data_IF_386634959437
#
_entry.id   IF_386634959437
#
_cell.length_a   1.000
_cell.length_b   1.000
_cell.length_c   1.000
_cell.angle_alpha   90.00
_cell.angle_beta   90.00
_cell.angle_gamma   90.00
#
_symmetry.space_group_name_H-M   'P 1'
#
loop_
_entity.id
_entity.type
_entity.pdbx_description
1 polymer ?
#
# COMPACT_ATOMS: atom_id res chain seq x y z
N UNK A 1 -46.38 -42.62 -49.06
CA UNK A 1 -46.75 -41.41 -47.75
C UNK A 1 -45.87 -40.63 -47.73
N UNK A 2 -45.10 -39.56 -47.83
CA UNK A 2 -44.04 -39.29 -47.31
C UNK A 2 -44.98 -38.09 -46.28
N UNK A 3 -44.08 -37.41 -45.44
CA UNK A 3 -42.65 -36.91 -45.28
C UNK A 3 -42.36 -37.06 -43.68
N UNK A 4 -41.13 -37.12 -42.78
CA UNK A 4 -40.38 -35.63 -42.74
C UNK A 4 -39.59 -36.66 -41.53
N UNK A 5 -38.33 -36.20 -41.13
CA UNK A 5 -37.50 -35.15 -41.49
C UNK A 5 -35.75 -35.38 -41.00
N UNK A 6 -35.02 -35.01 -41.65
CA UNK A 6 -33.54 -35.67 -41.23
C UNK A 6 -33.05 -34.03 -40.38
N UNK A 7 -32.00 -34.45 -39.72
CA UNK A 7 -30.68 -33.74 -39.50
C UNK A 7 -29.53 -34.47 -38.27
N UNK A 8 -28.30 -34.43 -39.09
CA UNK A 8 -27.05 -35.36 -38.08
C UNK A 8 -26.29 -34.77 -37.12
N UNK A 9 -25.59 -35.58 -36.33
CA UNK A 9 -24.25 -35.60 -35.84
C UNK A 9 -23.13 -34.02 -35.55
N UNK A 10 -23.02 -33.47 -34.40
CA UNK A 10 -21.40 -32.92 -34.34
C UNK A 10 -20.61 -33.28 -33.78
N UNK A 11 -19.04 -33.75 -34.01
CA UNK A 11 -18.04 -34.28 -33.40
C UNK A 11 -17.16 -32.67 -32.61
N UNK A 12 -16.25 -33.22 -32.62
CA UNK A 12 -14.96 -32.77 -31.75
C UNK A 12 -14.23 -31.58 -32.61
N UNK A 13 -13.73 -31.01 -31.78
CA UNK A 13 -11.94 -30.32 -31.69
C UNK A 13 -12.09 -29.14 -30.74
N UNK A 14 -10.83 -29.22 -30.07
CA UNK A 14 -10.02 -28.40 -29.29
C UNK A 14 -9.17 -27.65 -30.48
N UNK A 15 -9.05 -26.05 -30.18
CA UNK A 15 -8.04 -25.28 -31.22
C UNK A 15 -7.40 -24.00 -30.76
N UNK A 16 -6.38 -24.02 -30.14
CA UNK A 16 -5.70 -22.80 -29.83
C UNK A 16 -5.87 -21.64 -30.76
N UNK A 17 -5.64 -20.08 -29.92
CA UNK A 17 -5.73 -19.11 -31.49
C UNK A 17 -3.72 -17.92 -30.42
N UNK A 18 -2.78 -18.42 -30.86
CA UNK A 18 -1.49 -18.01 -31.29
C UNK A 18 -1.80 -16.14 -31.34
N UNK A 19 -0.69 -15.32 -31.23
CA UNK A 19 -1.08 -13.95 -31.23
C UNK A 19 -0.20 -13.63 -32.34
N UNK A 20 -1.23 -13.08 -33.14
CA UNK A 20 -1.17 -12.41 -34.33
C UNK A 20 -0.70 -11.14 -34.15
N UNK A 21 0.33 -10.20 -34.98
CA UNK A 21 0.45 -9.31 -34.84
C UNK A 21 0.37 -8.80 -36.04
N UNK A 22 -0.52 -7.21 -36.30
CA UNK A 22 -0.69 -7.25 -37.21
C UNK A 22 -0.84 -5.39 -37.25
N UNK A 23 0.15 -4.77 -38.65
CA UNK A 23 0.31 -2.77 -38.37
C UNK A 23 -1.02 -2.49 -39.50
N UNK A 24 -0.91 -1.48 -39.12
CA UNK A 24 -2.14 -0.32 -39.40
C UNK A 24 -2.78 -0.20 -40.64
N UNK A 25 -4.26 0.17 -40.20
CA UNK A 25 -4.89 1.12 -40.91
C UNK A 25 -5.88 1.90 -39.91
N UNK A 26 -6.09 3.47 -40.48
CA UNK A 26 -6.24 4.34 -39.43
C UNK A 26 -8.01 4.76 -38.95
N UNK A 27 -8.18 4.36 -38.19
CA UNK A 27 -9.94 4.37 -37.59
C UNK A 27 -9.62 5.57 -36.38
N UNK A 28 -10.33 6.59 -36.46
CA UNK A 28 -10.81 7.83 -35.09
C UNK A 28 -11.19 7.09 -34.31
N UNK A 29 -10.82 6.15 -33.54
CA UNK A 29 -11.65 6.15 -32.13
C UNK A 29 -11.06 6.45 -30.95
N UNK A 30 -11.81 7.35 -30.44
CA UNK A 30 -12.27 7.99 -28.83
C UNK A 30 -10.91 6.88 -28.56
N UNK A 31 -9.75 7.60 -27.96
CA UNK A 31 -8.70 6.56 -26.82
C UNK A 31 -9.82 6.45 -25.53
N UNK A 32 -10.05 5.50 -25.25
CA UNK A 32 -9.86 5.73 -23.38
C UNK A 32 -8.64 6.22 -23.34
N UNK A 33 -9.19 7.00 -22.36
CA UNK A 33 -8.27 7.87 -21.38
C UNK A 33 -7.32 7.22 -20.80
N UNK A 34 -6.21 7.26 -21.19
CA UNK A 34 -4.80 6.51 -20.85
C UNK A 34 -5.06 5.91 -19.48
N UNK A 35 -5.52 4.97 -19.25
CA UNK A 35 -5.15 3.85 -17.94
C UNK A 35 -4.05 3.70 -18.07
N UNK A 36 -2.87 4.88 -17.11
CA UNK A 36 -1.63 4.59 -17.10
C UNK A 36 -1.02 3.44 -16.11
N UNK A 37 -0.98 2.54 -17.08
CA UNK A 37 -0.85 1.16 -16.32
C UNK A 37 0.74 1.45 -15.44
N UNK A 38 0.65 0.97 -14.21
CA UNK A 38 1.38 1.60 -13.12
C UNK A 38 2.56 0.96 -13.41
N UNK A 39 3.99 1.65 -13.64
CA UNK A 39 5.03 0.64 -13.60
C UNK A 39 5.95 1.05 -12.72
N UNK A 40 6.15 -0.38 -12.19
CA UNK A 40 7.30 -0.02 -10.87
C UNK A 40 8.81 0.04 -11.64
N UNK A 41 9.67 1.32 -11.12
CA UNK A 41 10.82 1.69 -11.70
C UNK A 41 11.90 1.15 -10.50
N UNK A 42 11.40 0.91 -8.71
CA UNK A 42 11.97 0.69 -7.76
C UNK A 42 11.31 -0.06 -6.45
N UNK A 43 12.09 -1.34 -5.84
CA UNK A 43 10.76 -1.73 -4.50
C UNK A 43 12.08 -1.59 -3.50
N UNK A 44 10.94 -1.64 -2.01
CA UNK A 44 11.64 -1.44 -0.77
C UNK A 44 11.18 -2.60 -0.20
N UNK A 45 11.97 -3.30 0.84
CA UNK A 45 11.20 -4.22 1.31
C UNK A 45 10.95 -4.05 2.93
N UNK A 46 9.54 -3.71 3.61
CA UNK A 46 9.32 -3.42 4.80
C UNK A 46 9.68 -4.32 5.75
N UNK A 47 10.42 -4.29 6.68
CA UNK A 47 10.61 -5.57 8.02
C UNK A 47 9.47 -5.01 9.13
N UNK A 48 7.66 -5.18 8.56
CA UNK A 48 7.12 -5.08 9.94
C UNK A 48 6.46 -6.14 10.50
N UNK A 49 6.49 -6.87 11.82
CA UNK A 49 5.63 -7.74 12.35
C UNK A 49 4.35 -7.61 12.55
N UNK A 50 4.06 -6.19 12.74
CA UNK A 50 2.16 -6.08 13.02
C UNK A 50 1.64 -6.68 14.01
N UNK A 51 0.78 -6.98 14.24
CA UNK A 51 0.09 -7.27 15.02
C UNK A 51 -1.29 -8.81 14.81
N UNK A 52 -0.96 -10.01 15.73
CA UNK A 52 -1.18 -10.99 15.41
C UNK A 52 -3.18 -11.18 15.67
N UNK A 53 -3.63 -12.25 14.69
CA UNK A 53 -5.23 -11.99 14.70
C UNK A 53 -5.68 -12.03 16.47
N UNK A 54 -4.95 -13.24 17.35
CA UNK A 54 -5.19 -13.84 18.16
C UNK A 54 -4.18 -12.91 19.26
N UNK A 55 -4.28 -12.02 20.00
CA UNK A 55 -3.31 -11.33 21.03
C UNK A 55 -4.12 -10.35 21.92
N UNK A 56 -3.81 -10.37 22.85
CA UNK A 56 -3.83 -8.99 23.85
C UNK A 56 -3.65 -7.60 23.16
N UNK A 57 -4.62 -7.01 23.52
CA UNK A 57 -4.70 -5.46 22.59
C UNK A 57 -3.21 -4.52 22.96
N UNK A 58 -2.00 -5.30 23.36
CA UNK A 58 -1.15 -4.01 24.03
C UNK A 58 -0.21 -3.52 22.72
N UNK A 59 0.25 -1.96 22.91
CA UNK A 59 0.83 -1.63 21.97
C UNK A 59 2.22 -2.54 21.06
N UNK A 60 2.19 -2.76 20.04
CA UNK A 60 2.88 -3.56 19.43
C UNK A 60 5.17 -3.54 20.01
N UNK A 61 5.26 -4.17 20.24
CA UNK A 61 6.92 -4.17 20.79
C UNK A 61 7.83 -3.95 19.86
N UNK A 62 7.67 -4.00 18.84
CA UNK A 62 8.67 -3.58 17.92
C UNK A 62 8.43 -2.05 17.99
N UNK A 63 9.94 -1.73 18.15
CA UNK A 63 10.33 -0.41 18.17
C UNK A 63 11.41 0.16 16.94
N UNK A 64 11.52 -0.53 16.23
CA UNK A 64 12.84 -0.65 14.75
C UNK A 64 11.80 -1.51 13.81
N UNK A 65 11.20 -0.58 12.53
CA UNK A 65 10.81 -1.02 11.75
C UNK A 65 12.69 -0.82 10.30
N UNK A 66 12.87 -1.86 9.88
CA UNK A 66 13.95 -1.60 8.77
C UNK A 66 13.25 -1.70 7.50
N UNK A 67 13.74 -0.69 6.25
CA UNK A 67 13.46 -0.87 4.95
C UNK A 67 14.69 -1.43 4.63
N UNK A 68 14.19 -2.27 3.63
CA UNK A 68 15.44 -2.77 2.83
C UNK A 68 15.64 -2.08 1.63
N UNK A 69 17.04 -2.06 0.88
CA UNK A 69 16.61 -2.15 -0.99
C UNK A 69 16.51 -3.75 -1.57
N UNK A 70 16.48 -3.76 -2.76
CA UNK A 70 16.63 -5.35 -3.40
C UNK A 70 17.41 -6.07 -2.90
N UNK A 71 18.85 -5.32 -3.42
CA UNK A 71 20.26 -5.97 -3.12
C UNK A 71 20.31 -6.07 -1.63
N UNK A 72 19.88 -5.82 -0.50
CA UNK A 72 19.67 -6.25 0.99
C UNK A 72 20.03 -5.12 1.53
N UNK A 73 20.13 -4.32 1.19
CA UNK A 73 21.10 -3.31 2.00
C UNK A 73 19.94 -2.46 2.48
N UNK A 74 20.24 -1.60 4.05
CA UNK A 74 19.43 -0.58 4.43
C UNK A 74 18.87 0.30 3.62
N UNK A 75 17.65 0.81 3.47
CA UNK A 75 17.45 1.99 2.85
C UNK A 75 16.99 3.19 4.11
N UNK A 76 16.30 2.86 4.69
CA UNK A 76 15.73 3.78 5.93
C UNK A 76 15.25 2.22 7.14
N UNK A 77 15.33 3.27 8.25
CA UNK A 77 14.78 2.55 9.56
C UNK A 77 13.98 3.80 10.33
N UNK A 78 12.66 3.13 10.41
CA UNK A 78 11.49 3.97 11.48
C UNK A 78 11.59 3.64 13.10
N UNK A 79 11.97 4.60 13.54
CA UNK A 79 12.49 4.22 14.96
C UNK A 79 11.72 4.94 15.86
N UNK A 80 11.20 4.19 16.41
CA UNK A 80 9.86 4.56 18.21
C UNK A 80 11.05 4.56 19.46
N UNK A 81 10.95 5.58 20.01
CA UNK A 81 11.31 5.91 21.23
C UNK A 81 10.57 4.84 22.43
N UNK A 82 9.57 4.62 22.51
CA UNK A 82 9.11 3.98 23.80
C UNK A 82 7.53 3.21 23.07
N UNK A 83 7.58 1.44 23.90
CA UNK A 83 6.39 1.10 23.34
C UNK A 83 4.82 1.38 23.46
N UNK A 84 4.66 2.35 24.01
CA UNK A 84 3.09 3.02 24.29
C UNK A 84 3.45 4.71 23.39
N UNK A 85 4.61 4.75 23.38
CA UNK A 85 4.38 6.02 21.70
C UNK A 85 3.59 5.86 20.30
N UNK A 86 3.27 6.81 20.06
CA UNK A 86 2.57 6.87 18.57
C UNK A 86 3.79 7.42 17.94
N UNK A 87 4.47 8.33 18.15
CA UNK A 87 5.68 9.24 17.74
C UNK A 87 7.02 7.86 17.43
N UNK A 88 7.14 8.54 15.53
CA UNK A 88 7.97 7.80 15.21
C UNK A 88 8.87 8.68 14.29
N UNK A 89 10.14 8.30 13.77
CA UNK A 89 10.73 9.07 12.88
C UNK A 89 11.96 8.10 12.02
N UNK A 90 11.84 8.64 11.05
CA UNK A 90 12.03 7.85 9.99
C UNK A 90 14.02 8.96 9.43
N UNK A 91 14.68 7.62 9.53
CA UNK A 91 16.07 7.44 9.34
C UNK A 91 16.20 7.10 8.22
N UNK A 92 17.52 7.61 7.50
CA UNK A 92 17.88 6.93 6.32
C UNK A 92 19.42 6.05 6.88
N UNK A 93 19.79 5.13 5.60
CA UNK A 93 20.68 4.47 5.99
C UNK A 93 22.05 4.64 6.80
N UNK A 94 22.47 6.33 6.79
CA UNK A 94 23.39 6.83 7.24
C UNK A 94 22.75 7.46 9.32
N UNK A 95 21.68 6.83 9.52
CA UNK A 95 21.26 7.28 10.57
C UNK A 95 20.47 8.99 10.73
N UNK A 96 20.61 9.58 9.68
CA UNK A 96 19.79 10.77 9.40
C UNK A 96 18.70 10.91 9.55
N UNK A 97 17.99 11.54 10.33
CA UNK A 97 16.33 12.01 10.65
C UNK A 97 16.03 12.74 9.40
N UNK A 98 14.91 12.11 8.65
CA UNK A 98 14.60 12.50 7.57
C UNK A 98 13.04 13.28 7.75
N UNK A 99 12.27 12.42 8.31
CA UNK A 99 10.73 12.68 8.49
C UNK A 99 10.66 12.31 10.05
N UNK A 100 9.80 13.06 11.06
CA UNK A 100 8.98 12.74 12.02
C UNK A 100 7.29 12.47 11.86
N UNK A 101 6.80 11.42 12.49
CA UNK A 101 5.40 11.22 12.32
C UNK A 101 5.21 11.55 13.74
N UNK A 102 4.18 12.67 14.07
CA UNK A 102 3.47 12.77 15.51
C UNK A 102 2.16 11.83 15.44
N UNK A 103 2.00 10.71 16.21
CA UNK A 103 0.90 9.69 15.77
C UNK A 103 -0.05 9.52 17.36
N UNK A 104 -0.66 10.12 17.34
CA UNK A 104 -1.90 9.79 18.71
C UNK A 104 -2.98 8.45 18.38
N UNK A 105 -3.40 7.45 19.50
CA UNK A 105 -4.08 6.31 19.02
C UNK A 105 -5.23 6.54 19.59
N UNK A 106 -6.19 7.14 18.89
CA UNK A 106 -8.01 7.30 19.69
C UNK A 106 -8.51 8.61 18.77
N UNK A 107 -10.00 8.65 18.86
CA UNK A 107 -10.60 9.87 18.24
C UNK A 107 -9.71 11.12 18.47
N UNK A 108 -10.07 12.54 17.77
CA UNK A 108 -9.61 13.48 17.38
C UNK A 108 -8.10 14.06 17.68
N UNK A 109 -7.52 13.03 17.00
CA UNK A 109 -5.94 13.67 16.89
C UNK A 109 -5.66 12.93 15.69
N UNK A 110 -5.00 13.81 14.36
CA UNK A 110 -4.78 13.29 13.25
C UNK A 110 -3.21 13.08 13.39
N UNK A 111 -2.75 12.06 12.51
CA UNK A 111 -1.36 12.38 12.65
C UNK A 111 -0.52 13.19 11.75
N UNK A 112 0.34 13.65 12.10
CA UNK A 112 0.94 14.60 11.34
C UNK A 112 2.52 14.49 10.95
N UNK A 113 2.60 14.54 9.70
CA UNK A 113 4.05 14.53 9.51
C UNK A 113 5.03 15.51 8.87
N UNK A 114 6.42 15.83 9.15
CA UNK A 114 7.08 16.45 9.52
C UNK A 114 7.88 16.41 9.23
N UNK A 115 8.35 16.85 7.50
CA UNK A 115 9.44 16.69 6.74
C UNK A 115 10.97 18.02 7.70
N UNK A 116 11.84 16.85 7.56
CA UNK A 116 13.32 17.79 9.08
C UNK A 116 13.59 18.35 8.08
N UNK A 117 13.92 17.96 6.42
CA UNK A 117 15.92 18.25 5.87
C UNK A 117 15.11 19.71 4.84
N UNK A 118 14.32 20.90 5.46
CA UNK A 118 14.33 21.97 4.58
C UNK A 118 14.44 23.15 5.93
N UNK A 119 15.90 23.46 5.31
CA UNK A 119 15.96 25.13 6.18
C UNK A 119 14.71 26.26 6.23
N UNK A 120 13.97 25.53 5.99
CA UNK A 120 12.24 26.48 6.05
C UNK A 120 11.46 26.00 7.02
N UNK A 121 10.69 26.09 7.28
CA UNK A 121 9.80 26.25 9.09
C UNK A 121 9.10 25.13 9.12
N UNK A 122 7.80 25.39 9.55
CA UNK A 122 6.67 24.32 9.57
C UNK A 122 5.88 24.12 8.81
N UNK A 123 5.59 24.47 7.49
CA UNK A 123 5.00 24.65 6.08
C UNK A 123 4.93 23.86 5.54
N UNK A 124 6.44 23.05 5.85
CA UNK A 124 6.05 21.26 5.02
C UNK A 124 5.83 20.18 5.75
N UNK A 125 4.49 20.60 6.31
CA UNK A 125 3.99 19.68 6.99
C UNK A 125 2.42 18.60 6.04
N UNK A 126 2.27 17.56 6.23
CA UNK A 126 1.71 16.92 5.11
C UNK A 126 0.77 15.96 6.65
N UNK A 127 -0.54 17.00 6.18
CA UNK A 127 -2.05 16.30 7.38
C UNK A 127 -2.61 15.44 6.48
N UNK A 128 -2.81 14.27 8.15
CA UNK A 128 -3.56 13.68 7.04
C UNK A 128 -5.48 13.86 7.77
N UNK A 129 -6.12 13.74 6.54
CA UNK A 129 -7.75 14.46 7.17
C UNK A 129 -8.47 12.82 7.23
N UNK A 130 -8.05 11.65 6.58
CA UNK A 130 -8.92 10.70 7.23
C UNK A 130 -9.82 10.43 8.40
N UNK A 131 -10.86 10.01 8.39
CA UNK A 131 -11.42 9.72 10.63
C UNK A 131 -9.92 8.17 10.53
N UNK A 132 -9.91 8.44 11.95
CA UNK A 132 -8.87 7.20 12.77
C UNK A 132 -9.39 5.27 12.13
N UNK A 133 -10.49 5.20 11.79
CA UNK A 133 -11.66 3.99 11.84
C UNK A 133 -11.57 3.84 10.48
N UNK A 134 -11.33 5.26 9.41
CA UNK A 134 -11.17 4.71 7.53
C UNK A 134 -10.19 3.39 7.16
N UNK A 135 -10.40 2.88 6.81
CA UNK A 135 -9.31 1.72 5.92
C UNK A 135 -8.36 2.71 4.79
N UNK A 136 -8.81 4.11 4.63
CA UNK A 136 -8.52 5.02 3.39
C UNK A 136 -7.50 5.88 3.81
N UNK A 137 -6.90 6.36 3.96
CA UNK A 137 -5.74 7.41 4.39
C UNK A 137 -5.29 8.34 3.15
N UNK A 138 -5.91 9.50 3.45
CA UNK A 138 -6.38 10.82 2.34
C UNK A 138 -4.98 11.88 3.18
N UNK A 139 -3.99 12.30 2.35
CA UNK A 139 -2.84 13.12 2.75
C UNK A 139 -3.41 14.33 1.43
N UNK A 140 -3.24 15.63 2.56
CA UNK A 140 -2.90 16.86 2.04
C UNK A 140 -1.48 17.60 2.16
N UNK A 141 -1.15 17.85 0.87
CA UNK A 141 0.44 18.36 0.72
C UNK A 141 0.29 19.81 0.91
N UNK A 142 1.02 20.37 1.04
CA UNK A 142 1.39 22.23 1.01
C UNK A 142 0.61 22.80 -0.20
N UNK A 143 1.13 22.57 -1.23
CA UNK A 143 0.48 22.69 -2.38
C UNK A 143 -1.03 22.69 -2.83
N UNK A 144 -1.66 21.74 -1.78
CA UNK A 144 -3.02 21.97 -1.92
C UNK A 144 -3.59 20.46 -2.82
N UNK A 145 -2.17 19.49 -3.13
CA UNK A 145 -2.96 18.65 -3.90
C UNK A 145 -2.84 17.23 -3.02
N UNK A 146 -3.70 16.48 -3.29
CA UNK A 146 -4.16 15.30 -2.29
C UNK A 146 -3.69 13.76 -2.63
N UNK A 147 -3.18 13.08 -2.00
CA UNK A 147 -2.75 11.53 -1.86
C UNK A 147 -3.63 10.75 -1.50
N UNK A 148 -3.37 9.26 -1.17
CA UNK A 148 -4.26 8.63 -0.73
C UNK A 148 -3.43 7.14 -0.73
N UNK A 149 -4.07 6.26 0.06
CA UNK A 149 -3.47 5.18 0.50
C UNK A 149 -4.91 4.30 0.53
N UNK A 150 -5.06 3.17 -0.20
CA UNK A 150 -6.09 2.46 -0.10
C UNK A 150 -5.80 0.81 -0.41
N UNK A 151 -6.94 0.36 -0.01
CA UNK A 151 -6.53 -1.67 -0.44
C UNK A 151 -6.87 -1.30 -1.96
N UNK A 152 -6.24 -2.32 -2.81
CA UNK A 152 -6.23 -2.77 -4.02
C UNK A 152 -7.50 -3.80 -4.00
N UNK A 153 -8.45 -3.54 -5.24
CA UNK A 153 -9.84 -4.11 -5.67
C UNK A 153 -9.15 -5.25 -6.33
N UNK A 154 -10.33 -6.68 -6.81
CA UNK A 154 -9.67 -7.31 -7.12
C UNK A 154 -8.69 -7.50 -8.47
N UNK A 155 -9.26 -6.24 -9.05
CA UNK A 155 -9.09 -5.89 -10.98
C UNK A 155 -7.57 -5.25 -10.62
N UNK A 156 -7.61 -4.77 -9.49
CA UNK A 156 -5.95 -3.79 -9.46
C UNK A 156 -4.74 -4.99 -8.84
N UNK A 157 -5.25 -5.96 -8.00
CA UNK A 157 -4.87 -6.93 -7.94
C UNK A 157 -3.95 -7.81 -8.84
N UNK A 158 -5.10 -8.34 -9.92
CA UNK A 158 -4.71 -9.07 -10.94
C UNK A 158 -3.56 -8.07 -12.04
N UNK A 159 -3.40 -6.77 -11.45
CA UNK A 159 -2.63 -5.92 -12.07
C UNK A 159 -0.99 -6.51 -11.62
N UNK A 160 -1.23 -6.77 -10.62
CA UNK A 160 0.09 -7.10 -9.84
C UNK A 160 0.53 -8.92 -9.45
N UNK A 161 -1.00 -9.57 -10.58
CA UNK A 161 -0.33 -11.22 -10.07
C UNK A 161 -0.49 -11.45 -8.94
N UNK A 162 -1.60 -11.28 -8.12
CA UNK A 162 -1.82 -11.47 -6.87
C UNK A 162 -3.11 -12.13 -7.03
N UNK A 163 -2.96 -13.75 -6.31
CA UNK A 163 -4.14 -14.13 -5.82
C UNK A 163 -4.94 -12.99 -4.71
N UNK A 164 -6.14 -12.53 -5.10
CA UNK A 164 -6.75 -11.78 -3.99
C UNK A 164 -7.27 -13.22 -2.65
N UNK A 165 -7.53 -13.96 -3.39
CA UNK A 165 -7.45 -15.33 -1.94
C UNK A 165 -6.35 -15.55 -1.11
N UNK A 166 -5.02 -14.99 -1.35
CA UNK A 166 -3.63 -15.08 -0.99
C UNK A 166 -2.77 -13.96 -0.50
N UNK A 167 -2.86 -13.17 -1.31
CA UNK A 167 -2.66 -11.79 -1.20
C UNK A 167 -3.42 -10.51 -0.66
N UNK A 168 -2.77 -9.17 -0.63
CA UNK A 168 -3.61 -8.17 -0.06
C UNK A 168 -2.37 -7.26 -0.49
N UNK A 169 -2.91 -6.03 -1.23
CA UNK A 169 -2.31 -4.85 -1.54
C UNK A 169 -2.57 -3.55 -0.98
N UNK A 170 -1.92 -2.39 -0.68
CA UNK A 170 -2.19 -1.12 -0.35
C UNK A 170 -1.87 -0.26 -1.90
N UNK A 171 -2.52 0.39 -2.04
CA UNK A 171 -2.06 1.31 -3.56
C UNK A 171 -2.11 2.71 -2.49
N UNK A 172 -1.17 3.08 -3.01
CA UNK A 172 -1.05 5.07 -3.42
C UNK A 172 -1.71 5.44 -4.10
N UNK A 173 -2.48 6.52 -4.17
CA UNK A 173 -3.17 7.13 -5.70
C UNK A 173 -2.74 8.55 -5.15
N UNK A 174 -2.22 9.30 -6.52
CA UNK A 174 -1.80 10.76 -6.61
C UNK A 174 -2.84 11.37 -7.74
N UNK A 175 -3.55 12.10 -7.62
CA UNK A 175 -4.29 12.90 -8.82
C UNK A 175 -4.90 11.47 -9.83
N UNK A 176 -5.74 10.78 -8.70
CA UNK A 176 -6.18 9.44 -9.77
C UNK A 176 -5.31 8.39 -9.89
N UNK A 177 -3.84 8.53 -10.31
CA UNK A 177 -2.98 7.80 -10.62
C UNK A 177 -2.54 6.70 -9.59
N UNK A 178 -1.83 5.61 -9.90
CA UNK A 178 -1.09 4.94 -8.36
C UNK A 178 0.11 5.46 -8.76
N UNK A 179 1.13 5.49 -7.90
CA UNK A 179 2.13 6.05 -7.60
C UNK A 179 3.05 4.73 -7.06
N UNK A 180 2.48 4.56 -5.75
CA UNK A 180 2.96 2.98 -5.57
C UNK A 180 2.42 2.41 -4.72
N UNK A 181 2.79 0.71 -4.65
CA UNK A 181 1.70 -0.18 -4.04
C UNK A 181 2.53 -1.07 -3.33
N UNK A 182 2.48 -1.40 -2.27
CA UNK A 182 2.59 -1.80 -0.70
C UNK A 182 1.94 -3.55 -1.04
N UNK A 183 2.56 -4.79 -1.64
CA UNK A 183 2.19 -5.80 -2.29
C UNK A 183 2.87 -7.03 -0.71
N UNK A 184 1.55 -7.53 -0.55
CA UNK A 184 1.18 -8.76 0.81
C UNK A 184 1.16 -9.81 0.14
N UNK A 185 2.34 -10.69 -0.08
CA UNK A 185 1.32 -12.06 -0.08
C UNK A 185 2.52 -13.05 0.65
N UNK A 186 2.40 -14.40 0.63
CA UNK A 186 3.31 -15.24 1.05
C UNK A 186 4.69 -15.10 0.93
N UNK A 187 5.26 -14.70 -0.07
CA UNK A 187 6.32 -14.78 -0.41
C UNK A 187 7.09 -13.18 -0.01
N UNK A 188 6.48 -12.11 0.14
CA UNK A 188 6.74 -10.49 0.33
C UNK A 188 6.34 -10.15 1.40
N UNK A 189 5.57 -10.78 2.53
CA UNK A 189 5.42 -11.00 3.90
C UNK A 189 6.72 -11.34 4.31
N UNK A 190 6.57 -10.00 6.35
CA UNK A 190 7.80 -10.36 6.87
C UNK A 190 7.57 -11.67 7.70
N UNK A 191 8.99 -12.30 7.67
CA UNK A 191 8.72 -13.59 7.79
C UNK A 191 8.04 -13.75 9.99
N UNK A 192 7.35 -14.96 9.63
CA UNK A 192 6.48 -15.00 10.76
C UNK A 192 5.33 -14.00 11.23
N UNK A 193 5.09 -13.48 10.00
CA UNK A 193 3.39 -13.10 10.13
C UNK A 193 2.57 -13.61 9.04
N UNK A 194 1.15 -13.11 9.21
CA UNK A 194 0.29 -13.94 8.23
C UNK A 194 -0.99 -13.52 7.36
N UNK A 195 -1.41 -13.99 6.87
CA UNK A 195 -2.45 -12.70 5.74
C UNK A 195 -3.20 -12.32 7.16
N UNK A 196 -3.83 -12.82 8.33
CA UNK A 196 -4.33 -12.33 9.67
C UNK A 196 -3.41 -11.07 10.52
N UNK A 197 -2.25 -11.00 9.86
CA UNK A 197 -1.94 -10.02 10.53
C UNK A 197 -1.66 -8.63 9.89
N UNK A 198 -2.46 -7.98 11.16
CA UNK A 198 -2.77 -6.60 11.00
C UNK A 198 -1.41 -5.83 11.23
N UNK A 199 -0.92 -4.40 10.14
CA UNK A 199 0.02 -3.81 9.59
C UNK A 199 1.76 -4.66 9.96
N UNK A 200 1.32 -5.80 8.89
CA UNK A 200 2.38 -6.77 8.38
C UNK A 200 2.78 -5.79 7.48
N UNK A 201 4.53 -6.15 7.06
CA UNK A 201 5.34 -5.22 5.97
C UNK A 201 4.81 -6.32 4.81
N UNK A 202 5.79 -5.73 3.76
CA UNK A 202 5.34 -6.26 2.47
C UNK A 202 6.44 -5.95 1.50
N UNK A 203 6.62 -5.98 0.44
CA UNK A 203 7.50 -5.25 -0.98
C UNK A 203 6.57 -4.18 -1.39
N UNK A 204 7.01 -2.88 -0.81
CA UNK A 204 6.64 -1.75 -1.25
C UNK A 204 7.34 -1.34 -2.83
N UNK A 205 6.45 -1.51 -3.78
CA UNK A 205 6.71 -1.03 -5.14
C UNK A 205 7.00 0.53 -5.46
N UNK A 206 7.78 1.46 -6.07
CA UNK A 206 7.63 2.46 -6.74
C UNK A 206 7.16 2.80 -7.85
N UNK A 207 6.53 3.40 -8.41
CA UNK A 207 6.38 4.14 -9.73
C UNK A 207 7.19 5.22 -10.15
N UNK A 208 7.30 5.37 -11.26
CA UNK A 208 7.77 6.70 -12.03
C UNK A 208 7.86 7.86 -11.63
N UNK A 209 6.75 8.57 -11.14
CA UNK A 209 5.93 9.32 -10.36
C UNK A 209 6.77 9.69 -8.96
N UNK A 210 7.34 8.48 -8.46
CA UNK A 210 8.23 8.98 -7.32
C UNK A 210 9.68 9.33 -7.27
N UNK A 211 9.84 10.76 -6.94
CA UNK A 211 11.14 11.28 -6.94
C UNK A 211 11.40 12.32 -8.32
N UNK A 212 10.34 12.47 -8.92
CA UNK A 212 9.63 12.96 -10.00
C UNK A 212 9.66 14.78 -9.79
N UNK A 213 10.06 15.22 -10.05
CA UNK A 213 9.58 17.21 -9.97
C UNK A 213 8.22 17.29 -9.27
N UNK A 214 7.26 16.43 -10.17
CA UNK A 214 6.02 16.85 -9.59
C UNK A 214 5.29 15.76 -9.10
N UNK A 215 6.26 14.51 -8.51
CA UNK A 215 6.07 13.32 -7.55
C UNK A 215 5.90 13.92 -5.83
N UNK A 216 5.95 12.57 -5.22
CA UNK A 216 6.12 12.37 -4.54
C UNK A 216 7.75 12.08 -3.85
N UNK A 217 8.46 12.61 -2.93
CA UNK A 217 9.86 11.96 -2.42
C UNK A 217 9.33 10.82 -1.77
N UNK A 218 10.44 9.70 -1.94
CA UNK A 218 10.36 8.76 -1.59
C UNK A 218 10.15 8.28 -0.02
N UNK A 219 10.57 8.80 0.69
CA UNK A 219 11.03 8.80 2.24
C UNK A 219 9.45 9.31 2.29
N UNK A 220 8.91 10.31 1.63
CA UNK A 220 7.06 10.35 2.15
C UNK A 220 6.38 9.16 1.45
N UNK A 221 6.59 8.63 0.52
CA UNK A 221 5.78 7.49 0.41
C UNK A 221 6.45 6.32 1.59
N UNK A 222 7.42 5.95 1.82
CA UNK A 222 7.95 5.42 3.29
C UNK A 222 7.01 5.82 4.20
N UNK A 223 7.04 7.18 5.03
CA UNK A 223 6.61 7.42 5.82
C UNK A 223 5.32 7.08 5.92
N UNK A 224 4.67 7.66 4.84
CA UNK A 224 3.04 6.94 4.94
C UNK A 224 2.35 5.81 4.58
N UNK A 225 2.91 5.05 4.29
CA UNK A 225 3.27 3.44 4.18
C UNK A 225 3.44 3.30 5.56
N UNK A 226 3.85 3.72 6.22
CA UNK A 226 4.25 3.12 7.95
C UNK A 226 2.97 3.51 8.66
N UNK A 227 2.49 4.82 8.31
CA UNK A 227 1.54 5.71 8.91
C UNK A 227 0.19 4.35 8.43
N UNK A 228 0.12 3.62 7.46
CA UNK A 228 -1.05 3.16 7.07
C UNK A 228 -0.94 1.83 7.95
N UNK A 229 0.11 1.13 7.76
CA UNK A 229 0.34 -0.08 8.73
C UNK A 229 -0.01 0.17 10.29
N UNK A 230 0.48 1.09 11.13
CA UNK A 230 0.22 1.52 12.23
C UNK A 230 -1.43 1.37 12.32
N UNK A 231 -1.97 2.38 11.24
CA UNK A 231 -3.46 2.05 11.33
C UNK A 231 -4.08 1.21 11.24
N UNK A 232 -3.31 0.17 10.17
CA UNK A 232 -4.03 -1.54 10.53
C UNK A 232 -3.78 -1.97 11.92
N UNK A 233 -2.53 -1.67 12.65
CA UNK A 233 -2.60 -2.23 13.89
C UNK A 233 -3.54 -1.58 14.69
N UNK A 234 -3.64 -0.49 14.99
CA UNK A 234 -5.02 0.29 16.12
C UNK A 234 -6.32 0.15 15.81
N UNK A 235 -6.80 -0.63 14.25
CA UNK A 235 -8.11 -0.94 14.21
C UNK A 235 -8.00 -2.50 14.85
N UNK A 236 -7.09 -3.08 14.45
CA UNK A 236 -6.91 -4.50 15.36
C UNK A 236 -7.11 -4.23 16.89
N UNK A 237 -6.56 -3.39 17.39
CA UNK A 237 -6.49 -3.10 18.69
C UNK A 237 -8.00 -2.73 19.37
N UNK A 238 -8.59 -1.38 18.66
CA UNK A 238 -9.79 -1.54 18.96
C UNK A 238 -10.88 -2.27 19.06
N UNK A 239 -10.47 -3.45 18.06
CA UNK A 239 -11.63 -4.21 17.76
C UNK A 239 -11.37 -5.33 18.82
N UNK A 240 -10.28 -5.76 19.26
CA UNK A 240 -9.38 -6.36 20.24
C UNK A 240 -10.22 -6.23 21.94
N UNK A 241 -10.31 -4.67 22.02
CA UNK A 241 -10.83 -3.87 23.13
C UNK A 241 -11.76 -3.88 23.27
N UNK A 242 -12.86 -3.90 21.86
CA UNK A 242 -14.53 -4.18 22.54
C UNK A 242 -14.70 -5.68 22.72
N UNK A 243 -14.10 -6.42 21.98
CA UNK A 243 -14.05 -7.93 22.73
C UNK A 243 -14.27 -8.23 23.78
N UNK A 244 -13.39 -7.60 24.39
CA UNK A 244 -12.65 -7.84 25.37
C UNK A 244 -13.50 -7.82 26.57
N UNK A 245 -13.65 -6.11 26.24
CA UNK A 245 -15.14 -5.12 27.29
C UNK A 245 -16.54 -6.04 27.38
N UNK A 246 -16.73 -5.98 25.92
CA UNK A 246 -17.97 -6.47 25.74
C UNK A 246 -18.27 -8.41 26.28
N UNK A 247 -17.20 -9.01 26.53
CA UNK A 247 -17.14 -10.45 27.18
C UNK A 247 -16.98 -10.60 28.83
N UNK A 248 -16.87 -9.49 28.69
CA UNK A 248 -16.80 -9.11 30.62
C UNK A 248 -18.28 -8.22 31.43
#
# INVERSE_FOLDING_TARGET
MFPLGLAPASGLEEKDCVVTRASSLSGSTISPAQASCFTPVSSLHIDSTGLALIRLPFPPSQLEITIRKPDGHLAYTSKRTKRSSGNCTLLDASDTPLITTSYFFGPCREPIISLLDCDKAPEHNVKLTSKWTSRKCTYLLPDGRAFAWEYAGKKTLATFDIDAAKGTALILKLDGRVVAALIRNEKTRTPGTTYFSAGNGGELLLGSDVNDKHGLGEELVVATCLVMLKKECDRRRALQIMVISGAV
#
